data_IF_662208031348
#
_entry.id   IF_662208031348
#
_cell.length_a   1.000
_cell.length_b   1.000
_cell.length_c   1.000
_cell.angle_alpha   90.00
_cell.angle_beta   90.00
_cell.angle_gamma   90.00
#
_symmetry.space_group_name_H-M   'P 1'
#
loop_
_entity.id
_entity.type
_entity.pdbx_description
1 polymer ?
#
# COMPACT_ATOMS: atom_id res chain seq x y z
N UNK A 1 -17.03 0.82 13.63
CA UNK A 1 -15.09 0.14 13.22
C UNK A 1 -15.50 -0.82 14.18
N UNK A 2 -15.74 -1.02 15.23
CA UNK A 2 -14.94 -2.78 16.51
C UNK A 2 -15.15 -3.84 15.46
N UNK A 3 -15.50 -3.96 14.51
CA UNK A 3 -15.67 -5.32 13.45
C UNK A 3 -14.13 -5.78 12.60
N UNK A 4 -14.04 -4.24 12.11
CA UNK A 4 -13.08 -4.47 10.95
C UNK A 4 -11.45 -5.40 11.17
N UNK A 5 -11.06 -5.08 12.51
CA UNK A 5 -10.01 -5.65 12.81
C UNK A 5 -10.45 -7.28 13.00
N UNK A 6 -11.17 -8.21 13.59
CA UNK A 6 -11.31 -8.96 13.55
C UNK A 6 -11.49 -9.91 12.23
N UNK A 7 -12.07 -9.06 11.54
CA UNK A 7 -12.28 -9.56 9.85
C UNK A 7 -11.17 -9.67 9.28
N UNK A 8 -10.11 -8.56 9.56
CA UNK A 8 -9.23 -8.82 9.02
C UNK A 8 -7.73 -9.67 9.86
N UNK A 9 -7.99 -10.70 11.17
CA UNK A 9 -7.47 -11.55 11.47
C UNK A 9 -7.67 -12.55 11.03
N UNK A 10 -8.99 -12.48 10.68
CA UNK A 10 -9.46 -13.96 10.14
C UNK A 10 -9.05 -14.05 8.62
N UNK A 11 -8.70 -12.98 7.78
CA UNK A 11 -7.96 -13.19 6.79
C UNK A 11 -6.83 -12.96 6.80
N UNK A 12 -6.20 -14.38 5.90
CA UNK A 12 -4.57 -14.09 5.56
C UNK A 12 -4.15 -12.98 5.27
N UNK A 13 -3.86 -11.76 5.89
CA UNK A 13 -2.78 -10.74 5.41
C UNK A 13 -2.01 -10.76 3.92
N UNK A 14 -1.58 -11.94 3.79
CA UNK A 14 -0.48 -12.24 2.80
C UNK A 14 -1.24 -12.77 1.58
N UNK A 15 -2.39 -12.68 1.50
CA UNK A 15 -3.11 -12.82 0.33
C UNK A 15 -3.12 -10.81 -0.33
N UNK A 16 -2.90 -9.96 0.44
CA UNK A 16 -3.14 -8.91 -0.41
C UNK A 16 -2.35 -8.19 -1.18
N UNK A 17 -0.69 -8.47 -0.95
CA UNK A 17 0.26 -8.32 -2.00
C UNK A 17 0.23 -9.13 -3.21
N UNK A 18 -0.71 -10.35 -2.90
CA UNK A 18 -0.63 -11.39 -3.86
C UNK A 18 -1.99 -11.11 -5.07
N UNK A 19 -3.02 -10.22 -4.43
CA UNK A 19 -4.38 -9.97 -5.12
C UNK A 19 -3.77 -8.91 -5.84
N UNK A 20 -2.86 -7.91 -5.19
CA UNK A 20 -2.66 -6.59 -6.00
C UNK A 20 -1.78 -6.93 -7.16
N UNK A 21 -0.85 -7.94 -6.98
CA UNK A 21 -0.26 -8.22 -8.46
C UNK A 21 -0.95 -9.08 -9.14
N UNK A 22 -1.84 -10.04 -9.05
CA UNK A 22 -3.07 -10.80 -10.16
C UNK A 22 -3.77 -9.62 -10.21
N UNK A 23 -3.90 -8.15 -9.67
CA UNK A 23 -5.02 -7.33 -10.36
C UNK A 23 -4.17 -6.32 -11.80
N UNK A 24 -2.89 -6.71 -11.24
CA UNK A 24 -2.20 -6.15 -11.89
C UNK A 24 -1.16 -6.45 -13.55
N UNK A 25 -1.35 -7.56 -13.06
CA UNK A 25 -0.81 -8.74 -13.91
C UNK A 25 -1.55 -9.18 -15.16
N UNK A 26 -3.02 -9.54 -14.33
CA UNK A 26 -3.77 -10.50 -15.21
C UNK A 26 -3.46 -11.80 -15.45
N UNK A 27 -2.21 -12.20 -14.71
CA UNK A 27 -1.71 -13.60 -14.94
C UNK A 27 -0.78 -14.05 -13.65
N UNK A 28 -1.52 -15.25 -13.50
CA UNK A 28 -0.53 -16.21 -11.94
C UNK A 28 0.79 -16.27 -12.54
N UNK A 29 1.47 -16.67 -13.69
CA UNK A 29 2.94 -16.99 -13.73
C UNK A 29 3.60 -15.73 -13.63
N UNK A 30 3.26 -14.70 -14.34
CA UNK A 30 4.01 -13.18 -14.36
C UNK A 30 3.56 -12.97 -12.25
N UNK A 31 3.01 -13.15 -11.83
CA UNK A 31 2.36 -12.42 -10.42
C UNK A 31 3.53 -12.74 -9.52
N UNK A 32 3.75 -14.87 -10.00
CA UNK A 32 4.43 -15.80 -8.90
C UNK A 32 5.84 -15.29 -9.22
N UNK A 33 6.35 -14.96 -10.30
CA UNK A 33 7.38 -14.33 -10.56
C UNK A 33 7.54 -13.03 -9.87
N UNK A 34 7.08 -11.99 -10.19
CA UNK A 34 6.74 -10.79 -9.45
C UNK A 34 7.21 -10.67 -7.62
N UNK A 35 6.69 -11.59 -7.45
CA UNK A 35 6.30 -11.80 -5.82
C UNK A 35 7.53 -13.11 -5.17
N UNK A 36 8.32 -13.44 -6.83
CA UNK A 36 9.09 -14.37 -5.97
C UNK A 36 8.76 -15.48 -5.17
N UNK A 37 7.55 -15.88 -5.57
CA UNK A 37 6.73 -17.15 -4.99
C UNK A 37 6.44 -18.34 -6.23
N UNK A 38 6.07 -19.04 -5.94
CA UNK A 38 5.63 -20.46 -6.89
C UNK A 38 4.61 -20.18 -7.18
N UNK A 39 4.27 -20.72 -8.28
CA UNK A 39 2.27 -20.82 -9.35
C UNK A 39 1.68 -21.31 -8.18
N UNK A 40 2.26 -22.43 -7.84
CA UNK A 40 1.40 -23.18 -6.91
C UNK A 40 0.74 -22.36 -5.76
N UNK A 41 2.01 -21.41 -5.19
CA UNK A 41 1.81 -20.74 -4.25
C UNK A 41 0.10 -19.72 -4.62
N UNK A 42 0.51 -19.26 -5.23
CA UNK A 42 -0.42 -17.80 -6.23
C UNK A 42 -1.58 -18.41 -6.57
N UNK A 43 -1.83 -19.55 -7.31
CA UNK A 43 -2.82 -20.28 -7.68
C UNK A 43 -3.72 -20.57 -6.37
N UNK A 44 -3.70 -21.07 -4.93
CA UNK A 44 -3.70 -21.59 -4.01
C UNK A 44 -4.40 -20.00 -3.15
N UNK A 45 -3.62 -19.26 -3.40
CA UNK A 45 -4.07 -17.89 -3.15
C UNK A 45 -4.98 -17.10 -3.46
N UNK A 46 -5.48 -17.22 -5.06
CA UNK A 46 -6.45 -16.86 -6.32
C UNK A 46 -7.18 -17.66 -5.75
N UNK A 47 -7.01 -19.24 -5.16
CA UNK A 47 -8.53 -19.89 -4.83
C UNK A 47 -9.01 -19.14 -3.51
N UNK A 48 -8.31 -18.85 -2.63
CA UNK A 48 -8.90 -18.47 -1.28
C UNK A 48 -9.32 -17.03 -2.16
N UNK A 49 -8.64 -15.92 -2.46
CA UNK A 49 -9.11 -14.73 -2.67
C UNK A 49 -10.60 -15.19 -3.43
N UNK A 50 -10.53 -15.53 -3.90
CA UNK A 50 -12.34 -15.99 -5.23
C UNK A 50 -13.25 -16.55 -4.06
N UNK A 51 -13.24 -17.56 -3.01
CA UNK A 51 -14.24 -17.30 -2.06
C UNK A 51 -14.25 -16.54 -0.88
N UNK A 52 -13.05 -15.83 -0.66
CA UNK A 52 -13.60 -14.56 0.36
C UNK A 52 -14.17 -13.28 -0.82
N UNK A 53 -14.21 -13.43 -1.77
CA UNK A 53 -14.63 -11.89 -2.87
C UNK A 53 -16.51 -12.52 -3.27
N UNK A 54 -16.29 -13.64 -3.44
CA UNK A 54 -17.83 -14.67 -4.04
C UNK A 54 -17.29 -14.11 -5.63
N UNK A 55 -16.02 -14.11 -5.96
CA UNK A 55 -16.08 -13.71 -7.29
C UNK A 55 -14.58 -14.40 -8.09
N UNK A 56 -14.51 -15.05 -9.31
CA UNK A 56 -13.69 -15.25 -10.34
C UNK A 56 -12.30 -14.83 -10.35
N UNK A 57 -12.69 -13.18 -9.84
CA UNK A 57 -11.45 -12.11 -10.10
C UNK A 57 -10.95 -12.03 -11.68
N UNK A 58 -9.88 -13.60 -12.05
CA UNK A 58 -9.64 -13.61 -13.48
C UNK A 58 -10.87 -14.44 -13.95
N UNK A 59 -11.21 -14.39 -15.33
CA UNK A 59 -11.64 -14.89 -16.15
C UNK A 59 -10.94 -15.07 -17.22
N UNK A 60 -10.64 -16.61 -18.06
CA UNK A 60 -10.51 -16.63 -19.38
C UNK A 60 -11.13 -16.04 -20.63
N UNK A 61 -10.95 -15.12 -21.18
CA UNK A 61 -11.36 -14.40 -22.27
C UNK A 61 -10.52 -14.55 -23.75
N UNK A 62 -10.54 -15.98 -24.54
CA UNK A 62 -10.50 -16.29 -25.42
C UNK A 62 -8.89 -17.12 -25.03
N UNK A 63 -7.89 -16.66 -25.81
CA UNK A 63 -6.48 -16.92 -24.76
C UNK A 63 -5.69 -15.73 -24.03
N UNK A 64 -6.51 -15.39 -23.60
CA UNK A 64 -6.15 -14.02 -22.46
C UNK A 64 -6.73 -14.41 -21.21
N UNK A 65 -6.18 -13.92 -20.36
CA UNK A 65 -6.49 -13.98 -19.12
C UNK A 65 -7.21 -12.79 -18.20
N UNK A 66 -8.52 -12.16 -18.06
CA UNK A 66 -8.59 -10.99 -17.79
C UNK A 66 -9.09 -10.65 -16.33
N UNK A 67 -9.61 -9.22 -16.21
CA UNK A 67 -10.33 -8.90 -14.60
C UNK A 67 -11.94 -9.16 -15.06
N UNK A 68 -12.80 -9.68 -14.03
CA UNK A 68 -13.99 -9.20 -13.97
C UNK A 68 -14.67 -8.22 -13.44
N UNK A 69 -15.37 -7.54 -13.76
CA UNK A 69 -15.86 -6.74 -13.58
C UNK A 69 -15.67 -5.95 -11.85
N UNK A 70 -15.70 -6.92 -11.32
CA UNK A 70 -15.77 -6.82 -9.64
C UNK A 70 -13.97 -6.69 -9.26
N UNK A 71 -13.03 -7.01 -9.80
CA UNK A 71 -11.66 -6.88 -10.15
C UNK A 71 -11.33 -5.73 -10.39
N UNK A 72 -11.92 -5.46 -12.05
CA UNK A 72 -11.79 -3.76 -11.85
C UNK A 72 -12.12 -3.08 -10.92
N UNK A 73 -13.14 -2.75 -10.53
CA UNK A 73 -13.73 -2.06 -9.03
C UNK A 73 -12.57 -2.07 -7.92
N UNK A 74 -12.12 -3.13 -7.90
CA UNK A 74 -11.38 -3.37 -6.31
C UNK A 74 -9.66 -2.72 -6.73
N UNK A 75 -9.20 -2.58 -8.36
CA UNK A 75 -8.10 -2.06 -8.37
C UNK A 75 -7.30 -1.08 -7.68
N UNK A 76 -8.41 0.21 -7.47
CA UNK A 76 -8.09 1.56 -7.20
C UNK A 76 -7.54 1.23 -5.59
N UNK A 77 -9.09 0.47 -5.19
CA UNK A 77 -8.76 0.53 -3.53
C UNK A 77 -7.73 -0.45 -3.36
N UNK A 78 -7.41 -1.59 -3.75
CA UNK A 78 -6.22 -2.36 -3.47
C UNK A 78 -4.70 -1.33 -3.21
N UNK A 79 -4.64 -0.81 -4.90
CA UNK A 79 -3.59 0.23 -4.79
C UNK A 79 -3.63 1.22 -3.92
N UNK A 80 -4.07 1.90 -3.84
CA UNK A 80 -4.68 2.79 -2.24
C UNK A 80 -4.01 2.05 -1.10
N UNK A 81 -4.61 0.78 -0.50
CA UNK A 81 -4.35 0.11 0.86
C UNK A 81 -2.87 0.08 0.49
N UNK A 82 -2.32 -1.01 -0.58
CA UNK A 82 -1.12 -0.70 -1.12
C UNK A 82 0.08 0.19 -0.20
N UNK A 83 -0.55 1.74 -0.80
CA UNK A 83 0.15 2.67 -0.57
C UNK A 83 0.32 3.15 0.80
N UNK A 84 -0.87 2.83 1.36
CA UNK A 84 -0.79 3.32 2.69
C UNK A 84 0.35 2.51 3.51
N UNK A 85 0.13 1.05 3.27
CA UNK A 85 0.74 0.15 3.90
C UNK A 85 1.91 0.17 3.81
N UNK A 86 3.00 0.70 2.60
CA UNK A 86 3.88 0.63 2.22
C UNK A 86 4.21 1.90 3.20
N UNK A 87 3.56 3.05 3.27
CA UNK A 87 4.09 4.19 4.24
C UNK A 87 3.96 3.65 5.44
N UNK A 88 3.29 2.77 6.15
CA UNK A 88 3.42 2.36 7.55
C UNK A 88 4.78 1.68 8.10
N UNK A 89 5.66 1.18 6.96
CA UNK A 89 6.57 0.54 7.04
C UNK A 89 7.90 1.57 6.31
N UNK A 90 7.29 1.95 5.72
CA UNK A 90 8.61 3.00 5.18
C UNK A 90 9.32 4.19 6.53
N UNK A 91 10.26 3.97 6.89
CA UNK A 91 10.84 4.24 7.84
C UNK A 91 10.75 6.33 7.63
N UNK A 92 10.38 7.37 7.72
CA UNK A 92 10.22 8.39 7.27
C UNK A 92 11.59 9.16 7.53
N UNK A 93 12.04 9.23 6.16
CA UNK A 93 13.73 9.27 6.27
C UNK A 93 13.62 11.06 6.25
N UNK A 94 13.65 11.77 7.69
CA UNK A 94 13.53 12.82 7.29
C UNK A 94 14.28 14.05 6.44
N UNK A 95 14.23 14.40 5.65
CA UNK A 95 15.12 15.54 4.79
C UNK A 95 14.43 16.35 5.02
N UNK A 96 15.91 17.42 5.66
CA UNK A 96 15.58 19.15 6.20
C UNK A 96 15.38 19.68 4.86
N UNK A 97 16.04 19.19 3.81
CA UNK A 97 15.77 19.78 2.50
C UNK A 97 14.56 19.67 1.63
N UNK A 98 14.09 18.54 1.83
CA UNK A 98 12.56 18.29 0.97
C UNK A 98 11.45 18.32 2.02
N UNK A 99 11.38 18.68 3.24
CA UNK A 99 10.60 18.46 4.06
C UNK A 99 10.05 20.06 4.10
N UNK A 100 8.42 19.51 4.02
CA UNK A 100 7.49 20.96 3.28
C UNK A 100 6.71 21.65 5.19
N UNK A 101 7.19 21.00 6.13
CA UNK A 101 6.96 21.14 7.29
C UNK A 101 6.63 22.21 8.15
N UNK A 102 5.68 22.77 8.88
CA UNK A 102 5.15 23.62 9.50
C UNK A 102 5.50 23.53 11.06
N UNK A 103 6.75 23.56 11.84
CA UNK A 103 7.39 23.42 12.84
C UNK A 103 6.48 24.86 13.95
N UNK A 104 6.35 24.35 15.07
CA UNK A 104 5.96 25.31 16.21
C UNK A 104 6.58 25.26 17.30
N UNK A 105 7.45 26.57 17.43
CA UNK A 105 8.19 26.16 18.86
C UNK A 105 7.73 27.42 19.84
N UNK A 106 7.76 26.90 21.07
CA UNK A 106 7.08 27.72 21.82
C UNK A 106 8.43 27.53 23.02
N UNK A 107 8.48 29.05 23.18
CA UNK A 107 10.11 29.12 23.83
C UNK A 107 9.89 30.71 24.59
N UNK A 108 11.15 30.85 25.50
CA UNK A 108 10.79 32.22 26.51
C UNK A 108 11.35 33.39 25.34
N UNK A 109 11.08 35.09 25.96
CA UNK A 109 11.30 35.58 24.19
C UNK A 109 12.53 35.97 24.18
N UNK A 110 13.44 35.38 25.21
CA UNK A 110 15.08 35.94 24.91
C UNK A 110 15.88 34.74 23.98
N UNK A 111 15.00 33.15 24.13
CA UNK A 111 15.59 32.23 23.59
C UNK A 111 14.94 32.05 22.01
N UNK A 112 13.67 32.64 21.71
CA UNK A 112 13.45 33.22 20.45
C UNK A 112 14.04 34.14 19.64
N UNK A 113 14.77 35.29 19.99
CA UNK A 113 15.27 36.40 19.97
C UNK A 113 16.83 35.92 19.17
N UNK A 114 17.44 34.39 19.69
CA UNK A 114 18.71 33.93 19.94
C UNK A 114 18.59 33.13 18.54
N UNK A 115 17.39 32.19 18.60
CA UNK A 115 16.94 31.02 17.71
C UNK A 115 16.69 31.76 16.26
N UNK A 116 15.43 32.73 15.98
CA UNK A 116 14.91 32.95 14.92
C UNK A 116 16.03 33.31 14.20
N UNK A 117 17.13 34.01 14.30
CA UNK A 117 18.42 34.41 13.48
C UNK A 117 19.20 33.55 12.79
N UNK A 118 19.18 32.31 13.56
CA UNK A 118 19.91 31.15 13.34
C UNK A 118 19.18 30.17 12.27
N UNK A 119 17.57 29.81 12.65
CA UNK A 119 17.07 29.10 11.56
C UNK A 119 16.49 30.24 10.64
N UNK A 120 16.40 31.25 10.56
CA UNK A 120 16.12 31.78 9.65
C UNK A 120 16.85 31.86 8.34
N UNK A 121 18.06 31.67 8.73
CA UNK A 121 19.34 31.36 7.44
C UNK A 121 19.95 30.37 7.24
N UNK A 122 19.34 29.14 7.86
CA UNK A 122 18.99 27.56 7.72
C UNK A 122 18.05 27.07 6.79
N UNK A 123 16.73 27.82 7.33
CA UNK A 123 15.57 27.12 6.70
C UNK A 123 14.96 28.19 5.27
N UNK A 124 16.00 28.45 4.76
CA UNK A 124 15.53 29.54 3.73
C UNK A 124 15.53 29.22 2.54
N UNK A 125 14.57 28.10 2.30
CA UNK A 125 14.78 27.44 0.78
C UNK A 125 13.02 26.98 1.22
#
# INVERSE_FOLDING_TARGET
MKNSVNTLRSVNMNLLPILAELLRTANVTRAAGRLHLTQSTVSGSLRQLREIFGDELLMQHGREMVLTERAKRLVPEVERIMELTGRLFQTEQFDPYTAASRFRIATADYVSALVTSRLGLSCRR
#
